data_IF_957886971263
#
_entry.id   IF_957886971263
#
_cell.length_a   1.000
_cell.length_b   1.000
_cell.length_c   1.000
_cell.angle_alpha   90.00
_cell.angle_beta   90.00
_cell.angle_gamma   90.00
#
_symmetry.space_group_name_H-M   'P 1'
#
loop_
_entity.id
_entity.type
_entity.pdbx_description
1 polymer ?
#
# COMPACT_ATOMS: atom_id res chain seq x y z
N UNK A 1 -34.62 -2.86 10.45
CA UNK A 1 -34.51 -2.79 8.77
C UNK A 1 -33.30 -2.74 7.82
N UNK A 2 -32.57 -1.80 8.03
CA UNK A 2 -31.49 -1.36 7.40
C UNK A 2 -30.54 -2.41 7.59
N UNK A 3 -30.35 -2.60 8.55
CA UNK A 3 -29.16 -3.97 9.24
C UNK A 3 -29.15 -5.47 8.36
N UNK A 4 -30.36 -6.30 8.31
CA UNK A 4 -31.02 -7.28 7.86
C UNK A 4 -30.40 -7.04 6.47
N UNK A 5 -31.26 -6.23 5.69
CA UNK A 5 -30.33 -6.11 3.93
C UNK A 5 -29.19 -5.77 3.99
N UNK A 6 -28.45 -5.25 4.96
CA UNK A 6 -26.65 -4.84 4.75
C UNK A 6 -26.17 -5.88 5.00
N UNK A 7 -26.57 -6.91 6.23
CA UNK A 7 -26.01 -8.10 6.24
C UNK A 7 -25.95 -9.23 5.06
N UNK A 8 -27.50 -8.98 4.37
CA UNK A 8 -27.60 -10.04 3.49
C UNK A 8 -26.57 -9.63 2.14
N UNK A 9 -26.94 -8.45 1.59
CA UNK A 9 -25.81 -7.94 0.91
C UNK A 9 -24.59 -8.15 0.97
N UNK A 10 -23.79 -8.06 2.40
CA UNK A 10 -22.02 -8.05 2.40
C UNK A 10 -22.05 -9.94 1.64
N UNK A 11 -22.96 -10.92 2.95
CA UNK A 11 -23.01 -12.15 2.42
C UNK A 11 -23.17 -12.36 0.97
N UNK A 12 -24.09 -11.84 0.03
CA UNK A 12 -24.31 -11.95 -1.48
C UNK A 12 -23.03 -11.56 -1.86
N UNK A 13 -21.82 -10.49 -1.64
CA UNK A 13 -20.86 -10.16 -2.77
C UNK A 13 -20.15 -10.73 -1.91
N UNK A 14 -19.95 -11.30 -0.55
CA UNK A 14 -18.54 -12.14 0.18
C UNK A 14 -18.74 -13.00 -0.83
N UNK A 15 -19.65 -14.38 -0.75
CA UNK A 15 -19.94 -15.52 -1.51
C UNK A 15 -19.31 -15.28 -3.48
N UNK A 16 -20.21 -13.97 -3.41
CA UNK A 16 -19.83 -14.07 -4.85
C UNK A 16 -18.12 -13.93 -5.41
N UNK A 17 -17.63 -13.28 -4.35
CA UNK A 17 -16.04 -12.93 -4.33
C UNK A 17 -15.47 -14.32 -4.62
N UNK A 18 -16.05 -15.24 -3.16
CA UNK A 18 -15.49 -16.22 -3.38
C UNK A 18 -15.60 -17.42 -4.35
N UNK A 19 -17.03 -17.41 -4.88
CA UNK A 19 -16.50 -18.19 -6.33
C UNK A 19 -15.50 -18.20 -6.85
N UNK A 20 -14.67 -17.44 -7.16
CA UNK A 20 -13.56 -17.10 -8.10
C UNK A 20 -12.58 -18.27 -7.56
N UNK A 21 -12.57 -18.45 -5.95
CA UNK A 21 -11.18 -19.49 -5.21
C UNK A 21 -12.17 -20.95 -5.75
N UNK A 22 -13.29 -21.06 -5.97
CA UNK A 22 -14.40 -22.34 -5.58
C UNK A 22 -13.97 -22.76 -7.44
N UNK A 23 -14.68 -21.84 -8.28
CA UNK A 23 -14.69 -22.30 -9.78
C UNK A 23 -13.78 -20.96 -10.62
N UNK A 24 -13.41 -21.48 -11.57
CA UNK A 24 -12.44 -20.72 -12.50
C UNK A 24 -12.89 -19.76 -13.17
N UNK A 25 -14.17 -19.69 -13.58
CA UNK A 25 -15.09 -18.85 -14.58
C UNK A 25 -16.63 -18.55 -14.43
N UNK A 26 -16.85 -18.05 -13.28
CA UNK A 26 -18.39 -17.50 -13.29
C UNK A 26 -18.52 -16.26 -12.87
N UNK A 27 -19.56 -16.13 -13.86
CA UNK A 27 -20.19 -14.29 -14.37
C UNK A 27 -20.17 -13.60 -12.89
N UNK A 28 -21.16 -14.44 -11.50
CA UNK A 28 -21.14 -13.55 -10.55
C UNK A 28 -19.91 -12.48 -9.94
N UNK A 29 -18.36 -13.10 -10.45
CA UNK A 29 -17.37 -12.81 -9.73
C UNK A 29 -17.19 -11.44 -10.53
N UNK A 30 -17.18 -11.82 -11.42
CA UNK A 30 -17.16 -10.14 -12.54
C UNK A 30 -18.00 -9.11 -11.94
N UNK A 31 -18.97 -9.48 -12.06
CA UNK A 31 -20.23 -8.29 -11.76
C UNK A 31 -20.07 -7.93 -10.44
N UNK A 32 -19.70 -8.73 -9.17
CA UNK A 32 -19.27 -8.36 -8.22
C UNK A 32 -17.77 -7.37 -7.71
N UNK A 33 -17.04 -7.40 -9.22
CA UNK A 33 -15.61 -7.00 -9.04
C UNK A 33 -16.21 -5.71 -9.91
N UNK A 34 -16.71 -5.17 -11.08
CA UNK A 34 -17.49 -4.38 -11.55
C UNK A 34 -17.89 -3.66 -11.03
N UNK A 35 -18.87 -3.98 -9.98
CA UNK A 35 -19.72 -3.36 -8.84
C UNK A 35 -18.35 -2.62 -7.65
N UNK A 36 -17.78 -3.39 -7.68
CA UNK A 36 -16.67 -2.99 -6.82
C UNK A 36 -15.80 -1.86 -7.05
N UNK A 37 -15.69 -2.10 -8.09
CA UNK A 37 -14.71 -1.34 -8.53
C UNK A 37 -15.78 0.23 -9.38
N UNK A 38 -16.75 0.25 -9.93
CA UNK A 38 -16.90 1.00 -9.75
C UNK A 38 -17.61 2.05 -8.71
N UNK A 39 -18.03 1.36 -7.10
CA UNK A 39 -18.18 2.02 -6.13
C UNK A 39 -16.80 2.90 -5.90
N UNK A 40 -16.25 1.99 -5.71
CA UNK A 40 -14.59 2.89 -5.30
C UNK A 40 -14.24 3.94 -5.85
N UNK A 41 -14.26 3.53 -7.19
CA UNK A 41 -14.39 4.66 -8.51
C UNK A 41 -14.70 5.88 -8.10
N UNK A 42 -16.37 5.63 -7.67
CA UNK A 42 -17.51 6.83 -7.60
C UNK A 42 -17.28 7.33 -6.14
N UNK A 43 -16.90 6.67 -5.23
CA UNK A 43 -16.65 7.17 -3.84
C UNK A 43 -15.52 7.76 -3.86
N UNK A 44 -14.37 7.29 -4.02
CA UNK A 44 -13.04 8.39 -4.88
C UNK A 44 -13.49 9.57 -5.35
N UNK A 45 -13.93 10.17 -6.44
CA UNK A 45 -14.81 11.15 -6.99
C UNK A 45 -15.43 11.99 -6.13
N UNK A 46 -16.62 11.45 -5.60
CA UNK A 46 -17.35 12.11 -4.32
C UNK A 46 -16.57 12.83 -3.35
N UNK A 47 -15.38 11.74 -2.87
CA UNK A 47 -14.48 12.31 -1.81
C UNK A 47 -13.73 13.34 -2.39
N UNK A 48 -13.13 13.41 -3.47
CA UNK A 48 -11.85 14.19 -3.73
C UNK A 48 -12.95 15.45 -4.06
N UNK A 49 -14.15 15.49 -4.65
CA UNK A 49 -14.54 16.66 -5.11
C UNK A 49 -15.44 17.46 -3.67
N UNK A 50 -15.80 16.84 -2.32
CA UNK A 50 -15.95 17.41 -1.55
C UNK A 50 -15.11 17.89 -0.64
N UNK A 51 -14.07 17.22 -0.56
CA UNK A 51 -12.98 17.21 0.76
C UNK A 51 -12.07 17.88 0.63
N UNK A 52 -12.05 18.51 -1.32
CA UNK A 52 -10.40 19.49 -1.60
C UNK A 52 -11.37 20.72 -3.18
N UNK A 53 -11.66 19.66 -3.82
CA UNK A 53 -12.16 20.66 -5.03
C UNK A 53 -13.18 21.51 -4.57
N UNK A 54 -14.36 21.44 -3.29
CA UNK A 54 -15.50 22.60 -2.95
C UNK A 54 -14.45 23.24 -2.19
N UNK A 55 -13.63 22.98 -0.93
CA UNK A 55 -13.24 24.22 -0.27
C UNK A 55 -12.10 25.15 -0.97
N UNK A 56 -11.40 24.20 -1.66
CA UNK A 56 -10.06 24.62 -2.15
C UNK A 56 -10.57 26.12 -3.31
N UNK A 57 -11.95 25.69 -4.26
CA UNK A 57 -12.37 26.87 -4.78
C UNK A 57 -13.43 28.20 -4.05
N UNK A 58 -14.24 27.18 -3.38
CA UNK A 58 -14.86 28.37 -2.63
C UNK A 58 -14.81 28.93 -1.59
N UNK A 59 -13.75 28.63 -0.85
CA UNK A 59 -13.23 29.37 0.60
C UNK A 59 -12.03 30.11 0.26
N UNK A 60 -10.79 29.21 -0.50
CA UNK A 60 -9.64 29.36 -1.04
C UNK A 60 -9.25 30.57 -1.68
N UNK A 61 -9.96 30.45 -3.07
CA UNK A 61 -10.09 31.40 -4.09
C UNK A 61 -10.68 32.36 -4.22
N UNK A 62 -12.13 31.93 -3.67
CA UNK A 62 -12.95 33.10 -4.03
C UNK A 62 -13.28 34.13 -2.48
N UNK A 63 -12.96 33.41 -1.11
CA UNK A 63 -13.02 34.41 0.61
C UNK A 63 -11.42 35.10 0.44
N UNK A 64 -10.27 34.30 0.10
CA UNK A 64 -9.23 34.48 0.88
C UNK A 64 -7.81 35.24 -0.86
N UNK A 65 -8.58 35.11 -1.86
CA UNK A 65 -8.07 35.58 -2.74
C UNK A 65 -6.18 35.32 -2.93
N UNK A 66 -6.27 34.06 -2.35
CA UNK A 66 -5.01 33.07 -2.56
C UNK A 66 -4.72 32.66 -3.83
N UNK A 67 -4.68 33.41 -4.93
CA UNK A 67 -4.15 32.54 -6.57
C UNK A 67 -3.46 31.52 -6.66
N UNK A 68 -2.43 31.70 -5.67
CA UNK A 68 -1.71 30.70 -5.35
C UNK A 68 -2.12 29.13 -5.77
N UNK A 69 -3.31 29.10 -5.16
CA UNK A 69 -4.09 27.80 -5.17
C UNK A 69 -4.59 27.24 -6.40
N UNK A 70 -4.55 28.29 -7.49
CA UNK A 70 -4.84 27.82 -8.76
C UNK A 70 -3.63 26.85 -9.70
N UNK A 71 -2.26 27.08 -9.02
CA UNK A 71 -1.14 25.71 -9.38
C UNK A 71 -1.33 24.82 -9.12
N UNK A 72 -1.92 24.08 -7.70
CA UNK A 72 -2.45 22.76 -8.09
C UNK A 72 -3.52 22.29 -8.88
N UNK A 73 -4.60 23.14 -9.12
CA UNK A 73 -6.39 22.96 -10.02
C UNK A 73 -5.29 22.67 -10.94
N UNK A 74 -4.61 23.76 -11.75
CA UNK A 74 -3.77 23.43 -13.27
C UNK A 74 -2.68 22.63 -13.09
N UNK A 75 -1.85 21.64 -12.53
CA UNK A 75 -1.00 20.40 -12.36
C UNK A 75 -2.29 19.61 -12.18
N UNK A 76 -3.76 19.21 -11.53
CA UNK A 76 -4.57 18.55 -11.68
C UNK A 76 -4.91 18.30 -12.72
N UNK A 77 -5.47 19.60 -13.66
CA UNK A 77 -5.87 19.67 -14.98
C UNK A 77 -5.12 19.04 -15.81
N UNK A 78 -3.56 19.29 -15.90
CA UNK A 78 -2.98 18.48 -16.59
C UNK A 78 -2.62 17.08 -16.43
N UNK A 79 -3.17 16.54 -15.37
CA UNK A 79 -3.16 15.39 -15.44
C UNK A 79 -4.40 14.20 -16.58
N UNK A 80 -5.26 15.54 -17.01
CA UNK A 80 -6.06 14.84 -17.54
C UNK A 80 -5.85 14.69 -19.31
N UNK A 81 -4.50 15.51 -19.56
CA UNK A 81 -3.84 15.26 -20.62
C UNK A 81 -3.55 14.00 -21.23
N UNK A 82 -3.55 12.97 -20.34
CA UNK A 82 -3.09 11.46 -20.51
C UNK A 82 -4.20 10.98 -21.65
N UNK A 83 -5.04 11.61 -21.44
CA UNK A 83 -6.56 11.10 -22.43
C UNK A 83 -5.60 11.09 -24.08
N UNK A 84 -5.21 12.08 -24.14
CA UNK A 84 -4.75 12.86 -25.24
C UNK A 84 -3.37 12.34 -26.07
N UNK A 85 -3.00 11.63 -26.61
CA UNK A 85 -1.59 10.40 -26.94
C UNK A 85 -0.81 11.76 -27.72
N UNK A 86 -0.97 13.06 -27.92
CA UNK A 86 -0.46 13.87 -28.44
C UNK A 86 0.56 14.74 -27.26
N UNK A 87 -0.20 14.80 -26.46
CA UNK A 87 -0.10 15.63 -25.00
C UNK A 87 0.44 15.10 -23.75
N UNK A 88 0.21 13.68 -23.80
CA UNK A 88 0.36 12.96 -22.50
C UNK A 88 1.90 13.12 -21.96
N UNK A 89 3.11 13.24 -22.58
CA UNK A 89 4.07 13.84 -22.03
C UNK A 89 4.12 14.58 -20.86
N UNK A 90 3.14 15.73 -21.05
CA UNK A 90 2.82 16.69 -20.10
C UNK A 90 2.52 16.13 -18.35
N UNK A 91 1.74 15.15 -18.59
CA UNK A 91 1.06 14.26 -17.47
C UNK A 91 2.21 13.73 -16.67
N UNK A 92 3.51 13.67 -17.35
CA UNK A 92 4.47 13.18 -16.52
C UNK A 92 4.85 14.12 -15.36
N UNK A 93 4.72 15.34 -15.34
CA UNK A 93 4.92 16.06 -14.55
C UNK A 93 4.41 16.11 -13.26
N UNK A 94 2.94 15.86 -13.75
CA UNK A 94 1.77 16.01 -12.27
C UNK A 94 2.25 14.33 -11.49
N UNK A 95 2.46 13.62 -12.60
CA UNK A 95 3.05 12.38 -11.91
C UNK A 95 3.76 12.02 -10.80
N UNK A 96 4.84 12.41 -11.43
CA UNK A 96 6.28 12.85 -10.64
C UNK A 96 6.25 13.33 -9.28
N UNK A 97 5.50 14.39 -9.11
CA UNK A 97 5.04 15.66 -8.53
C UNK A 97 4.33 14.64 -7.31
N UNK A 98 3.39 13.86 -7.86
CA UNK A 98 2.45 13.00 -6.90
C UNK A 98 3.02 12.07 -6.45
N UNK A 99 4.13 11.46 -7.11
CA UNK A 99 5.58 10.06 -6.40
C UNK A 99 5.68 10.49 -5.24
N UNK A 100 6.32 11.96 -5.42
CA UNK A 100 7.45 12.67 -4.68
C UNK A 100 6.63 12.67 -3.12
N UNK A 101 5.14 13.48 -3.71
CA UNK A 101 4.36 13.65 -2.49
C UNK A 101 4.08 12.91 -1.91
N UNK A 102 3.70 11.26 -2.60
CA UNK A 102 3.47 9.80 -1.92
C UNK A 102 4.80 9.61 -1.14
N UNK A 103 6.10 9.01 -1.51
CA UNK A 103 7.27 8.95 -1.26
C UNK A 103 7.33 10.12 0.67
N UNK A 104 7.30 11.20 0.42
CA UNK A 104 7.43 12.13 1.43
C UNK A 104 6.35 11.91 2.45
N UNK A 105 4.88 11.68 1.78
CA UNK A 105 4.30 11.25 2.94
C UNK A 105 4.39 9.86 3.64
N UNK A 106 4.69 8.87 2.91
CA UNK A 106 5.11 7.97 3.92
C UNK A 106 6.38 8.01 4.63
N UNK A 107 7.12 9.03 4.52
CA UNK A 107 8.77 9.34 5.05
C UNK A 107 8.43 10.00 6.48
N UNK A 108 7.14 11.32 6.34
CA UNK A 108 6.75 12.13 7.55
C UNK A 108 5.80 11.15 8.32
N UNK A 109 4.84 10.04 7.67
CA UNK A 109 3.56 9.45 8.56
C UNK A 109 4.71 8.42 9.58
N UNK A 110 5.40 7.93 8.71
CA UNK A 110 6.04 7.09 10.01
C UNK A 110 7.69 7.14 10.08
N UNK A 111 7.72 8.12 10.25
CA UNK A 111 8.98 8.46 10.75
C UNK A 111 9.81 7.79 11.96
N UNK A 112 8.84 7.04 12.59
CA UNK A 112 9.67 5.99 13.86
C UNK A 112 10.39 5.03 13.40
N UNK A 113 9.45 4.35 12.26
CA UNK A 113 9.97 3.13 12.12
C UNK A 113 11.55 3.11 11.01
N UNK A 114 11.73 4.63 10.21
CA UNK A 114 13.05 4.48 9.54
C UNK A 114 13.85 4.87 10.45
N UNK A 115 13.56 5.95 11.46
CA UNK A 115 14.53 6.54 12.36
C UNK A 115 14.86 5.47 13.57
N UNK A 116 14.32 4.44 14.16
CA UNK A 116 14.71 3.34 14.85
C UNK A 116 15.26 2.91 14.08
N UNK A 117 15.00 2.29 12.50
CA UNK A 117 16.01 1.49 11.89
C UNK A 117 17.73 1.75 11.90
N UNK A 118 17.64 3.34 11.85
CA UNK A 118 18.63 3.73 11.25
C UNK A 118 19.83 4.15 13.18
N UNK A 119 19.08 4.52 13.87
CA UNK A 119 19.33 4.31 15.35
C UNK A 119 19.56 2.87 15.31
N UNK A 120 19.21 1.63 15.19
CA UNK A 120 19.02 0.38 15.74
C UNK A 120 21.11 -0.22 14.76
N UNK A 121 20.89 0.65 14.36
CA UNK A 121 22.40 0.38 13.40
C UNK A 121 23.34 1.19 13.82
N UNK A 122 23.11 2.21 15.04
CA UNK A 122 24.29 2.87 15.94
C UNK A 122 24.33 2.54 16.92
N UNK A 123 23.51 1.18 17.48
CA UNK A 123 23.37 0.75 18.86
C UNK A 123 24.49 0.35 19.58
N UNK A 124 25.02 0.46 20.86
CA UNK A 124 26.25 0.15 21.36
C UNK A 124 25.75 -1.96 21.43
N UNK A 125 26.95 -2.64 21.06
CA UNK A 125 27.11 -3.98 20.89
C UNK A 125 26.34 -5.09 22.45
N UNK A 126 26.01 -4.57 22.94
CA UNK A 126 26.11 -4.82 24.69
C UNK A 126 24.82 -6.11 24.73
N UNK A 127 23.69 -6.01 23.78
CA UNK A 127 22.92 -6.97 23.62
C UNK A 127 23.07 -8.11 22.08
N UNK A 128 22.86 -9.35 22.44
CA UNK A 128 22.64 -10.11 20.99
C UNK A 128 21.46 -9.64 19.81
N UNK A 129 20.76 -9.41 20.49
CA UNK A 129 19.98 -8.73 18.90
C UNK A 129 20.57 -7.17 18.70
N UNK A 130 21.44 -6.35 19.23
CA UNK A 130 21.87 -5.74 18.41
C UNK A 130 23.16 -5.64 17.59
N UNK A 131 24.28 -6.82 18.31
CA UNK A 131 24.99 -7.78 17.28
C UNK A 131 24.30 -8.23 15.89
N UNK A 132 23.41 -8.99 16.17
CA UNK A 132 23.06 -9.38 14.66
C UNK A 132 22.35 -8.62 14.12
N UNK A 133 21.54 -8.04 14.44
CA UNK A 133 21.20 -6.65 13.36
C UNK A 133 22.71 -5.27 12.81
N UNK A 134 23.50 -5.46 13.69
CA UNK A 134 24.91 -4.79 13.16
C UNK A 134 25.51 -5.24 12.19
N UNK A 135 25.61 -6.78 12.53
CA UNK A 135 26.51 -7.98 11.31
C UNK A 135 25.41 -7.91 10.76
N UNK A 136 24.08 -8.20 10.49
CA UNK A 136 23.14 -8.23 9.58
C UNK A 136 23.26 -7.04 8.25
N UNK A 137 23.07 -5.92 8.83
CA UNK A 137 23.24 -4.62 8.39
C UNK A 137 24.51 -4.72 7.36
N UNK A 138 25.89 -5.19 8.11
CA UNK A 138 26.92 -4.86 7.47
C UNK A 138 26.85 -5.96 5.83
N UNK A 139 26.44 -7.23 6.45
CA UNK A 139 26.62 -8.20 5.62
C UNK A 139 25.84 -7.92 4.47
N UNK A 140 24.58 -7.29 4.56
CA UNK A 140 23.74 -7.13 3.36
C UNK A 140 24.43 -5.83 2.57
N UNK A 141 25.05 -4.95 3.39
CA UNK A 141 25.63 -4.18 2.47
C UNK A 141 26.94 -4.58 1.51
N UNK A 142 27.44 -5.28 2.18
CA UNK A 142 28.70 -6.37 1.86
C UNK A 142 28.21 -6.85 0.61
N UNK A 143 27.22 -7.61 0.53
CA UNK A 143 26.06 -8.46 -0.51
C UNK A 143 25.99 -7.58 -1.67
N UNK A 144 25.77 -6.09 -1.50
CA UNK A 144 25.12 -5.34 -2.87
C UNK A 144 26.53 -4.48 -2.90
N UNK A 145 27.59 -4.23 -2.30
CA UNK A 145 28.61 -3.70 -2.85
C UNK A 145 29.31 -4.13 -4.57
N UNK A 146 28.64 -4.82 -5.52
CA UNK A 146 29.05 -4.98 -6.54
C UNK A 146 30.47 -4.32 -7.06
N UNK A 147 30.85 -3.16 -6.29
CA UNK A 147 32.23 -2.74 -6.63
C UNK A 147 33.41 -3.45 -6.37
N UNK A 148 33.59 -4.03 -5.62
CA UNK A 148 34.98 -5.06 -5.16
C UNK A 148 34.86 -6.72 -5.53
N UNK A 149 35.77 -6.68 -6.01
CA UNK A 149 35.47 -8.42 -6.68
C UNK A 149 36.04 -9.06 -5.11
N UNK A 150 34.90 -10.06 -5.06
CA UNK A 150 35.07 -10.64 -3.43
C UNK A 150 36.05 -12.01 -3.68
N UNK A 151 37.39 -11.33 -3.31
CA UNK A 151 38.61 -12.04 -3.67
C UNK A 151 38.99 -13.14 -2.39
N UNK A 152 39.10 -12.20 -1.19
CA UNK A 152 38.92 -13.23 0.22
C UNK A 152 38.00 -13.95 0.65
N UNK A 153 38.22 -14.62 1.40
CA UNK A 153 37.45 -15.77 2.07
C UNK A 153 36.79 -15.30 3.06
N UNK A 154 37.18 -14.15 4.06
CA UNK A 154 36.16 -13.84 4.86
C UNK A 154 34.69 -12.87 4.10
N UNK A 155 35.23 -12.63 3.13
CA UNK A 155 34.67 -11.58 2.35
C UNK A 155 33.29 -12.32 1.19
N UNK A 156 33.48 -13.70 1.32
CA UNK A 156 32.56 -15.14 0.75
C UNK A 156 32.02 -14.98 1.48
N UNK A 157 32.25 -15.24 2.87
CA UNK A 157 31.60 -15.74 4.46
C UNK A 157 30.48 -14.80 4.64
N UNK A 158 30.91 -13.27 4.91
CA UNK A 158 29.99 -12.28 4.67
C UNK A 158 28.92 -12.42 4.00
N UNK A 159 29.51 -12.17 2.56
CA UNK A 159 28.23 -12.33 0.99
C UNK A 159 27.12 -13.45 1.59
N UNK A 160 27.67 -14.43 1.56
CA UNK A 160 26.92 -15.54 1.89
C UNK A 160 25.92 -15.56 2.90
N UNK A 161 26.46 -14.93 4.07
CA UNK A 161 25.22 -14.58 4.98
C UNK A 161 24.49 -12.85 4.86
N UNK A 162 24.94 -12.00 4.09
CA UNK A 162 23.69 -11.38 3.73
C UNK A 162 23.01 -11.74 3.14
N UNK A 163 23.40 -12.60 2.17
CA UNK A 163 22.23 -13.84 1.07
C UNK A 163 21.20 -13.93 2.11
N UNK A 164 21.90 -14.95 2.91
CA UNK A 164 20.65 -15.26 4.15
C UNK A 164 19.95 -14.15 4.57
N UNK A 165 20.48 -13.55 5.15
CA UNK A 165 19.57 -12.26 5.71
C UNK A 165 18.72 -11.84 5.14
N UNK A 166 18.86 -11.49 3.68
CA UNK A 166 17.55 -11.15 2.28
C UNK A 166 16.92 -12.13 2.06
N UNK A 167 17.34 -13.15 2.34
CA UNK A 167 16.38 -14.40 2.19
C UNK A 167 15.35 -14.57 3.08
N UNK A 168 16.00 -14.18 4.26
CA UNK A 168 14.56 -14.30 5.25
C UNK A 168 13.91 -13.10 5.81
N UNK A 169 14.38 -12.17 4.99
CA UNK A 169 13.72 -10.55 5.13
C UNK A 169 12.56 -10.34 4.31
N UNK A 170 12.83 -10.52 2.62
CA UNK A 170 11.93 -10.69 1.96
C UNK A 170 10.96 -11.74 2.04
N UNK A 171 11.40 -13.56 2.46
CA UNK A 171 10.44 -14.31 3.29
C UNK A 171 9.46 -13.86 4.14
N UNK A 172 9.96 -12.80 4.95
CA UNK A 172 9.16 -12.70 6.19
C UNK A 172 7.81 -11.10 5.07
N UNK A 173 8.33 -10.30 4.65
CA UNK A 173 7.86 -9.37 4.14
C UNK A 173 6.37 -10.34 3.13
N UNK A 174 7.39 -11.17 2.30
CA UNK A 174 6.25 -12.08 1.35
C UNK A 174 5.37 -12.45 2.79
N UNK A 175 5.45 -13.42 3.49
CA UNK A 175 4.58 -14.12 4.49
C UNK A 175 3.43 -12.68 5.13
N UNK A 176 4.40 -11.59 5.52
CA UNK A 176 3.22 -10.53 6.09
C UNK A 176 2.20 -10.41 5.21
N UNK A 177 2.36 -10.17 4.08
CA UNK A 177 0.97 -10.42 2.74
C UNK A 177 0.49 -11.34 2.66
N UNK A 178 0.95 -12.30 2.87
CA UNK A 178 0.16 -13.59 2.73
C UNK A 178 -0.86 -13.83 4.01
N UNK A 179 -0.36 -13.35 5.16
CA UNK A 179 -0.90 -13.44 6.38
C UNK A 179 -2.00 -12.68 5.97
N UNK A 180 -1.94 -11.20 5.87
CA UNK A 180 -3.02 -9.86 5.90
C UNK A 180 -4.32 -10.15 4.97
N UNK A 181 -3.52 -11.16 3.80
CA UNK A 181 -4.78 -11.91 2.60
C UNK A 181 -5.66 -13.11 3.54
N UNK A 182 -4.80 -13.75 4.06
CA UNK A 182 -5.64 -15.17 5.01
C UNK A 182 -6.23 -13.74 6.34
N UNK A 183 -5.65 -13.43 7.05
CA UNK A 183 -6.55 -12.47 7.79
C UNK A 183 -7.96 -11.98 7.43
N UNK A 184 -8.00 -11.27 6.44
CA UNK A 184 -9.10 -11.04 5.66
C UNK A 184 -10.04 -11.56 5.63
N UNK A 185 -9.29 -12.56 4.39
CA UNK A 185 -10.48 -14.52 4.59
C UNK A 185 -11.15 -14.71 5.62
N UNK A 186 -10.25 -15.06 6.78
CA UNK A 186 -11.05 -15.45 7.83
C UNK A 186 -12.13 -14.30 8.68
N UNK A 187 -11.58 -13.09 8.70
CA UNK A 187 -12.90 -11.95 8.93
C UNK A 187 -14.09 -12.00 8.07
N UNK A 188 -13.89 -12.69 6.80
CA UNK A 188 -15.44 -12.99 5.74
C UNK A 188 -15.44 -13.64 6.64
N UNK A 189 -15.13 -15.25 6.57
CA UNK A 189 -15.66 -16.42 6.89
C UNK A 189 -16.51 -16.24 8.53
N UNK A 190 -15.52 -15.51 9.58
CA UNK A 190 -16.46 -15.12 10.88
C UNK A 190 -18.13 -14.52 10.34
N UNK A 191 -17.49 -13.25 9.67
CA UNK A 191 -19.02 -12.76 9.15
C UNK A 191 -20.04 -13.95 8.75
N UNK A 192 -19.93 -14.72 7.80
CA UNK A 192 -20.76 -15.83 7.36
C UNK A 192 -21.50 -16.41 8.01
N UNK A 193 -20.11 -17.39 8.97
CA UNK A 193 -21.25 -18.09 10.28
C UNK A 193 -21.24 -17.47 11.33
N UNK A 194 -21.23 -16.08 11.62
CA UNK A 194 -21.88 -15.89 13.13
C UNK A 194 -22.69 -14.61 12.67
N UNK A 195 -22.34 -13.41 11.71
CA UNK A 195 -23.59 -12.75 11.31
C UNK A 195 -24.50 -13.15 10.74
N UNK A 196 -24.48 -13.37 9.54
CA UNK A 196 -25.25 -14.15 8.59
C UNK A 196 -26.02 -15.17 9.11
N UNK A 197 -24.79 -16.70 8.82
CA UNK A 197 -25.78 -17.57 9.78
C UNK A 197 -26.27 -17.95 10.64
N UNK A 198 -25.60 -17.23 11.88
CA UNK A 198 -26.01 -17.63 13.07
C UNK A 198 -25.36 -19.09 14.06
N UNK A 199 -24.45 -20.02 12.83
CA UNK A 199 -24.36 -21.67 13.21
C UNK A 199 -23.28 -21.39 14.47
N UNK A 200 -22.21 -20.11 14.30
CA UNK A 200 -21.25 -20.61 15.30
C UNK A 200 -21.56 -19.55 15.96
N UNK A 201 -22.14 -19.89 17.12
CA UNK A 201 -22.75 -18.96 18.31
C UNK A 201 -21.76 -18.75 19.42
N UNK A 202 -20.88 -17.62 19.65
CA UNK A 202 -20.75 -16.81 20.87
C UNK A 202 -21.22 -15.61 20.22
#
# INVERSE_FOLDING_TARGET
MSATLQTWLSAFFTIAIYTLVLYKDYKLFQYAETVMIGITAANGIVLTYHNYIRPVVAVDIIQQGKYLQLIPILIGLLMYTRFVRSIAWVSRIPMGFWVGVGAAYILTRNPGVFISQITASFLALNKLNNVVFVVGVISVVVYFYFTVPIRSAPMKGMTTLGKAFLLVSFGATFASTVMSRISLLLGRLQFLLQDWLRIAGV
#
